data_IF_296694785973
#
_entry.id   IF_296694785973
#
_cell.length_a   1.000
_cell.length_b   1.000
_cell.length_c   1.000
_cell.angle_alpha   90.00
_cell.angle_beta   90.00
_cell.angle_gamma   90.00
#
_symmetry.space_group_name_H-M   'P 1'
#
loop_
_entity.id
_entity.type
_entity.pdbx_description
1 polymer ?
#
# COMPACT_ATOMS: atom_id res chain seq x y z
N UNK A 1 -15.29 -16.89 43.99
CA UNK A 1 -15.00 -18.08 43.15
C UNK A 1 -15.68 -17.18 41.92
N UNK A 2 -15.49 -16.14 41.26
CA UNK A 2 -16.57 -15.28 40.24
C UNK A 2 -16.34 -16.45 39.26
N UNK A 3 -17.36 -16.42 38.99
CA UNK A 3 -17.76 -17.21 37.55
C UNK A 3 -17.41 -16.84 36.14
N UNK A 4 -16.77 -17.20 35.11
CA UNK A 4 -16.32 -16.98 33.65
C UNK A 4 -17.22 -16.31 33.33
N UNK A 5 -17.06 -15.44 33.17
CA UNK A 5 -17.75 -14.21 31.88
C UNK A 5 -18.75 -15.22 31.01
N UNK A 6 -19.92 -14.66 31.17
CA UNK A 6 -20.72 -15.01 29.83
C UNK A 6 -20.64 -14.54 28.62
N UNK A 7 -20.55 -13.06 28.88
CA UNK A 7 -20.05 -12.06 27.91
C UNK A 7 -19.37 -12.37 26.57
N UNK A 8 -17.99 -13.33 26.85
CA UNK A 8 -17.01 -14.12 26.45
C UNK A 8 -17.53 -14.44 25.20
N UNK A 9 -18.17 -15.79 25.92
CA UNK A 9 -19.07 -16.78 24.76
C UNK A 9 -19.30 -16.31 23.80
N UNK A 10 -20.31 -15.40 23.51
CA UNK A 10 -20.97 -14.57 22.88
C UNK A 10 -20.32 -13.82 21.33
N UNK A 11 -18.92 -13.60 22.33
CA UNK A 11 -18.05 -12.81 20.61
C UNK A 11 -17.28 -14.20 19.69
N UNK A 12 -16.92 -15.52 20.30
CA UNK A 12 -16.57 -16.72 19.52
C UNK A 12 -17.51 -17.09 18.59
N UNK A 13 -18.89 -17.38 19.13
CA UNK A 13 -20.32 -17.51 18.22
C UNK A 13 -20.13 -16.70 17.43
N UNK A 14 -20.20 -15.43 17.47
CA UNK A 14 -20.55 -14.48 16.49
C UNK A 14 -19.20 -14.49 15.65
N UNK A 15 -18.15 -14.89 15.86
CA UNK A 15 -17.08 -14.66 14.53
C UNK A 15 -17.27 -16.13 13.69
N UNK A 16 -17.73 -16.93 14.72
CA UNK A 16 -17.73 -18.25 13.34
C UNK A 16 -18.60 -18.19 12.96
N UNK A 17 -19.67 -17.82 13.45
CA UNK A 17 -20.79 -17.51 12.50
C UNK A 17 -20.12 -16.60 11.20
N UNK A 18 -19.92 -15.27 11.46
CA UNK A 18 -18.97 -14.31 10.26
C UNK A 18 -18.85 -15.27 9.34
N UNK A 19 -17.57 -16.13 9.98
CA UNK A 19 -16.82 -16.75 9.03
C UNK A 19 -17.18 -17.69 8.22
N UNK A 20 -18.11 -18.21 8.76
CA UNK A 20 -19.42 -19.56 8.16
C UNK A 20 -19.84 -18.53 6.62
N UNK A 21 -20.82 -17.61 6.94
CA UNK A 21 -21.05 -16.55 6.38
C UNK A 21 -20.27 -16.61 5.09
N UNK A 22 -18.96 -15.76 5.47
CA UNK A 22 -18.27 -15.58 4.50
C UNK A 22 -17.85 -16.70 3.62
N UNK A 23 -17.48 -17.86 4.37
CA UNK A 23 -16.84 -18.91 3.53
C UNK A 23 -18.34 -19.63 2.86
N UNK A 24 -19.52 -19.61 2.77
CA UNK A 24 -20.47 -19.61 2.04
C UNK A 24 -20.36 -18.62 0.65
N UNK A 25 -20.33 -17.83 1.18
CA UNK A 25 -20.66 -16.53 -0.25
C UNK A 25 -19.25 -16.71 -0.74
N UNK A 26 -18.03 -17.27 -1.12
CA UNK A 26 -16.64 -17.11 -1.11
C UNK A 26 -16.89 -18.15 -2.22
N UNK A 27 -17.50 -19.69 -1.80
CA UNK A 27 -17.43 -20.49 -2.24
C UNK A 27 -18.39 -20.74 -3.68
N UNK A 28 -19.86 -19.66 -3.63
CA UNK A 28 -20.53 -19.46 -4.22
C UNK A 28 -20.01 -18.46 -5.42
N UNK A 29 -18.83 -18.16 -5.53
CA UNK A 29 -18.28 -17.22 -6.26
C UNK A 29 -17.91 -17.98 -7.42
N UNK A 30 -18.17 -17.42 -8.48
CA UNK A 30 -17.50 -18.07 -9.94
C UNK A 30 -15.79 -16.78 -10.19
N UNK A 31 -14.97 -17.24 -11.13
CA UNK A 31 -13.52 -17.08 -11.69
C UNK A 31 -13.96 -15.35 -11.64
N UNK A 32 -14.75 -14.98 -12.23
CA UNK A 32 -14.89 -13.66 -13.08
C UNK A 32 -14.76 -12.68 -11.64
N UNK A 33 -16.22 -13.47 -11.26
CA UNK A 33 -16.38 -12.69 -9.65
C UNK A 33 -15.35 -12.55 -8.84
N UNK A 34 -14.55 -13.38 -8.81
CA UNK A 34 -12.79 -13.20 -7.77
C UNK A 34 -12.07 -12.38 -8.42
N UNK A 35 -12.40 -12.28 -9.84
CA UNK A 35 -11.31 -11.23 -10.41
C UNK A 35 -11.66 -9.85 -10.54
N UNK A 36 -13.01 -9.56 -10.47
CA UNK A 36 -13.51 -8.35 -10.11
C UNK A 36 -13.29 -8.07 -8.47
N UNK A 37 -13.31 -8.93 -7.72
CA UNK A 37 -12.95 -8.50 -6.05
C UNK A 37 -11.43 -8.42 -6.39
N UNK A 38 -10.68 -8.76 -6.83
CA UNK A 38 -9.53 -8.61 -6.63
C UNK A 38 -8.69 -7.25 -7.27
N UNK A 39 -9.41 -6.74 -8.87
CA UNK A 39 -9.08 -5.68 -8.71
C UNK A 39 -9.92 -4.28 -8.19
N UNK A 40 -10.87 -4.89 -7.42
CA UNK A 40 -11.98 -3.93 -6.64
C UNK A 40 -10.42 -3.64 -5.30
N UNK A 41 -10.24 -4.61 -4.65
CA UNK A 41 -9.01 -4.46 -3.54
C UNK A 41 -7.78 -3.94 -3.91
N UNK A 42 -7.67 -4.21 -5.26
CA UNK A 42 -6.40 -3.66 -5.53
C UNK A 42 -6.01 -1.89 -5.78
N UNK A 43 -7.29 -1.74 -6.16
CA UNK A 43 -7.66 -0.15 -6.11
C UNK A 43 -7.84 0.70 -4.93
N UNK A 44 -8.36 0.15 -3.92
CA UNK A 44 -8.34 0.28 -2.64
C UNK A 44 -6.80 0.76 -2.21
N UNK A 45 -6.02 -0.89 -2.37
CA UNK A 45 -4.73 -0.83 -1.58
C UNK A 45 -4.01 0.20 -2.43
N UNK A 46 -3.30 0.56 -3.83
CA UNK A 46 -2.89 1.36 -4.54
C UNK A 46 -3.49 3.03 -4.07
N UNK A 47 -4.82 2.90 -3.98
CA UNK A 47 -5.11 4.41 -3.16
C UNK A 47 -5.19 4.81 -2.01
N UNK A 48 -5.00 3.88 -1.43
CA UNK A 48 -4.21 3.95 0.34
C UNK A 48 -2.96 4.12 0.35
N UNK A 49 -1.69 3.47 -0.53
CA UNK A 49 -0.34 4.05 -0.85
C UNK A 49 -0.50 5.33 -1.22
N UNK A 50 -1.20 5.95 -2.25
CA UNK A 50 -0.85 7.48 -2.75
C UNK A 50 -1.71 8.42 -1.83
N UNK A 51 -2.74 7.88 -1.01
CA UNK A 51 -2.98 9.01 0.11
C UNK A 51 -1.48 8.55 0.98
N UNK A 52 -1.06 7.92 1.46
CA UNK A 52 -0.21 7.98 2.60
C UNK A 52 1.01 8.46 1.85
N UNK A 53 1.56 8.76 0.46
CA UNK A 53 2.32 9.64 -0.29
C UNK A 53 1.91 10.54 -0.08
N UNK A 54 0.51 11.07 -0.33
CA UNK A 54 -0.20 12.61 -0.22
C UNK A 54 0.13 13.11 1.23
N UNK A 55 0.17 12.14 1.99
CA UNK A 55 0.06 12.48 3.85
C UNK A 55 1.65 12.64 3.64
N UNK A 56 2.28 11.93 3.40
CA UNK A 56 3.68 12.04 3.77
C UNK A 56 4.92 13.37 3.22
N UNK A 57 4.31 13.85 1.69
CA UNK A 57 4.45 14.92 1.67
C UNK A 57 4.16 16.35 2.19
N UNK A 58 2.45 16.53 2.56
CA UNK A 58 2.29 17.28 3.52
C UNK A 58 2.91 17.24 5.03
N UNK A 59 2.56 16.31 5.41
CA UNK A 59 3.42 16.44 6.54
C UNK A 59 4.89 17.26 6.38
N UNK A 60 6.14 16.49 5.55
CA UNK A 60 7.21 17.78 5.56
C UNK A 60 7.55 18.74 4.74
N UNK A 61 5.70 19.14 3.91
CA UNK A 61 5.55 20.74 3.75
C UNK A 61 5.25 21.66 4.34
N UNK A 62 4.21 21.16 5.53
CA UNK A 62 4.11 22.04 6.73
C UNK A 62 5.19 23.54 7.11
N UNK A 63 6.25 22.26 7.85
CA UNK A 63 7.81 22.89 8.80
C UNK A 63 8.02 24.31 7.56
N UNK A 64 8.34 23.75 6.25
CA UNK A 64 8.85 24.68 5.24
C UNK A 64 7.83 25.79 5.36
N UNK A 65 6.31 25.63 5.22
CA UNK A 65 5.66 26.73 4.32
C UNK A 65 5.43 27.76 5.73
N UNK A 66 5.22 26.89 7.00
CA UNK A 66 4.65 27.70 8.39
C UNK A 66 6.31 29.06 8.51
N UNK A 67 7.35 28.50 8.07
CA UNK A 67 8.39 29.44 8.29
C UNK A 67 8.56 30.13 7.01
N UNK A 68 8.28 29.68 6.14
CA UNK A 68 8.57 30.46 4.73
C UNK A 68 7.41 31.60 5.07
N UNK A 69 6.30 31.60 5.50
CA UNK A 69 5.04 32.44 5.62
C UNK A 69 5.33 33.33 6.42
N UNK A 70 6.46 32.99 7.72
CA UNK A 70 6.73 34.04 8.70
C UNK A 70 8.11 34.73 8.72
N UNK A 71 8.96 33.88 8.04
CA UNK A 71 10.32 34.58 7.73
C UNK A 71 10.93 35.11 5.98
N UNK A 72 10.41 34.87 5.22
CA UNK A 72 10.59 35.22 3.56
C UNK A 72 11.72 33.59 3.20
N UNK A 73 12.01 33.02 4.45
CA UNK A 73 12.93 32.04 3.87
C UNK A 73 12.66 30.60 4.00
N UNK A 74 13.17 29.73 3.91
CA UNK A 74 13.46 28.29 3.89
C UNK A 74 14.75 27.83 5.00
N UNK A 75 15.64 28.54 5.27
CA UNK A 75 16.46 28.36 5.70
C UNK A 75 16.82 28.09 6.93
N UNK A 76 17.45 27.17 7.66
CA UNK A 76 17.57 26.29 8.95
C UNK A 76 16.12 25.57 9.55
N UNK A 77 15.26 25.30 8.62
CA UNK A 77 13.90 24.01 8.92
C UNK A 77 15.14 22.82 9.00
N UNK A 78 14.94 22.13 9.97
CA UNK A 78 15.82 21.06 10.59
C UNK A 78 14.47 20.03 9.45
N UNK A 79 15.42 19.12 8.19
CA UNK A 79 14.67 18.56 7.76
C UNK A 79 14.31 17.23 8.16
N UNK A 80 15.63 16.42 8.93
CA UNK A 80 14.58 15.18 9.94
C UNK A 80 13.40 15.67 11.02
N UNK A 81 13.24 16.81 11.81
CA UNK A 81 12.10 17.18 12.13
C UNK A 81 10.86 17.04 11.39
N UNK A 82 11.24 17.86 9.91
CA UNK A 82 10.10 17.69 8.97
C UNK A 82 9.47 16.54 8.63
N UNK A 83 10.72 15.29 8.59
CA UNK A 83 10.45 13.87 7.87
C UNK A 83 9.52 13.10 8.91
N UNK A 84 9.82 13.39 10.35
CA UNK A 84 9.18 12.88 11.16
C UNK A 84 7.35 13.46 11.47
N UNK A 85 7.36 14.72 10.41
CA UNK A 85 6.33 15.55 10.30
C UNK A 85 5.26 14.25 8.85
N UNK A 86 6.18 14.11 8.12
CA UNK A 86 5.77 13.36 6.80
C UNK A 86 5.22 11.68 7.15
N UNK A 87 6.17 11.07 8.60
CA UNK A 87 5.61 9.65 8.77
C UNK A 87 4.30 10.14 9.18
N UNK A 88 4.16 10.67 10.35
CA UNK A 88 3.02 10.75 10.79
C UNK A 88 1.62 11.31 10.30
N UNK A 89 1.64 12.21 8.73
CA UNK A 89 1.42 12.17 7.53
C UNK A 89 0.88 11.08 6.59
N UNK A 90 1.90 10.22 6.96
CA UNK A 90 1.83 8.50 6.15
C UNK A 90 0.63 7.97 7.00
N UNK A 91 0.52 7.75 8.30
CA UNK A 91 -0.13 7.18 9.21
C UNK A 91 -1.96 7.92 9.33
N UNK A 92 -1.95 8.97 9.30
CA UNK A 92 -3.10 10.15 9.48
C UNK A 92 -3.79 10.02 8.55
N UNK A 93 -3.53 10.05 6.95
CA UNK A 93 -3.96 10.57 5.81
C UNK A 93 -4.89 9.50 5.05
N UNK A 94 -4.52 8.17 5.37
CA UNK A 94 -5.37 7.34 4.91
C UNK A 94 -5.90 6.57 5.94
N UNK A 95 -6.24 7.17 7.08
CA UNK A 95 -7.56 6.64 8.16
C UNK A 95 -8.44 7.69 7.48
N UNK A 96 -8.45 8.59 7.32
CA UNK A 96 -9.30 9.70 6.73
C UNK A 96 -9.53 9.42 5.10
N UNK A 97 -9.04 8.88 4.68
CA UNK A 97 -9.39 9.04 2.84
C UNK A 97 -9.60 7.74 2.53
N UNK A 98 -9.22 6.88 3.20
CA UNK A 98 -9.22 5.35 2.81
C UNK A 98 -11.30 5.17 2.97
N UNK A 99 -11.39 5.41 4.06
CA UNK A 99 -12.80 4.79 4.11
C UNK A 99 -13.94 5.56 3.33
N UNK A 100 -13.41 6.86 2.75
CA UNK A 100 -14.30 7.71 2.08
C UNK A 100 -14.35 6.88 0.81
N UNK A 101 -12.85 6.66 -0.05
CA UNK A 101 -12.73 5.87 -1.03
C UNK A 101 -14.05 4.53 -1.18
N UNK A 102 -13.30 3.79 0.04
CA UNK A 102 -13.78 2.59 -0.05
C UNK A 102 -15.22 2.84 -0.07
N UNK A 103 -15.91 3.80 0.67
CA UNK A 103 -17.44 3.61 0.48
C UNK A 103 -17.85 4.40 -0.73
N UNK A 104 -17.23 4.86 -1.63
CA UNK A 104 -17.43 5.62 -2.91
C UNK A 104 -17.65 4.32 -3.96
N UNK A 105 -16.58 3.44 -4.15
CA UNK A 105 -16.02 2.41 -4.34
C UNK A 105 -17.38 1.47 -4.49
N UNK A 106 -17.70 0.83 -3.28
CA UNK A 106 -18.42 0.22 -3.05
C UNK A 106 -20.06 0.88 -3.50
N UNK A 107 -20.30 1.84 -3.65
CA UNK A 107 -21.50 2.06 -3.85
C UNK A 107 -21.71 2.11 -5.70
N UNK A 108 -20.39 2.31 -6.52
CA UNK A 108 -20.14 1.93 -7.78
C UNK A 108 -20.23 0.94 -8.15
N UNK A 109 -20.08 -0.11 -7.66
CA UNK A 109 -19.97 -1.50 -7.58
C UNK A 109 -21.46 -1.68 -7.03
N UNK A 110 -22.20 -1.14 -5.98
CA UNK A 110 -23.46 -1.40 -5.99
C UNK A 110 -24.85 -1.14 -6.98
N UNK A 111 -24.01 -0.56 -7.80
CA UNK A 111 -24.99 0.71 -9.19
C UNK A 111 -24.36 -0.18 -10.10
N UNK A 112 -23.39 -0.88 -10.21
CA UNK A 112 -22.88 -1.80 -11.58
C UNK A 112 -23.92 -3.22 -11.21
N UNK A 113 -23.62 -3.97 -10.33
CA UNK A 113 -24.05 -5.16 -10.25
C UNK A 113 -24.92 -5.48 -9.86
N UNK A 114 -25.42 -4.29 -9.10
CA UNK A 114 -26.78 -4.64 -8.30
C UNK A 114 -26.24 -5.04 -6.51
N UNK A 115 -27.36 -4.80 -5.28
CA UNK A 115 -27.37 -4.74 -4.53
C UNK A 115 -26.47 -6.06 -3.30
N UNK A 116 -27.86 -7.16 -4.13
CA UNK A 116 -27.73 -8.54 -3.84
C UNK A 116 -26.43 -9.28 -4.83
N UNK A 117 -25.44 -8.68 -5.54
CA UNK A 117 -24.74 -9.66 -6.01
C UNK A 117 -23.57 -9.97 -4.82
N UNK A 118 -23.25 -11.12 -5.14
CA UNK A 118 -22.05 -11.93 -4.03
C UNK A 118 -21.40 -11.23 -3.62
N UNK A 119 -20.39 -10.45 -4.87
CA UNK A 119 -19.46 -9.61 -4.34
C UNK A 119 -19.22 -8.65 -3.54
N UNK A 120 -20.94 -7.83 -4.07
CA UNK A 120 -21.03 -6.66 -3.06
C UNK A 120 -21.48 -7.30 -1.64
N UNK A 121 -22.20 -8.17 -1.62
CA UNK A 121 -22.01 -9.10 -0.42
C UNK A 121 -20.98 -9.42 0.65
N UNK A 122 -19.90 -9.66 -0.27
CA UNK A 122 -18.57 -9.72 0.36
C UNK A 122 -17.93 -8.69 0.46
N UNK A 123 -17.92 -7.86 0.04
CA UNK A 123 -17.37 -6.31 0.40
C UNK A 123 -17.77 -5.89 1.45
N UNK A 124 -19.24 -5.68 1.69
CA UNK A 124 -19.63 -5.39 2.63
C UNK A 124 -19.37 -6.18 4.33
N UNK A 125 -19.23 -7.37 3.73
CA UNK A 125 -18.67 -8.47 5.70
C UNK A 125 -17.09 -7.75 5.77
N UNK A 126 -16.28 -7.86 4.46
CA UNK A 126 -15.13 -7.75 4.68
C UNK A 126 -14.55 -6.06 5.42
N UNK A 127 -13.24 -6.13 6.46
CA UNK A 127 -13.06 -4.90 6.67
C UNK A 127 -11.87 -4.43 5.45
N UNK A 128 -11.68 -2.82 5.44
CA UNK A 128 -11.67 -2.01 4.37
C UNK A 128 -9.68 -2.26 4.64
N UNK A 129 -9.75 -2.21 6.32
CA UNK A 129 -7.98 -2.29 6.50
C UNK A 129 -7.64 -4.17 6.04
N UNK A 130 -6.54 -4.40 5.78
CA UNK A 130 -6.30 -5.19 4.53
C UNK A 130 -6.69 -5.58 3.60
N UNK A 131 -6.80 -4.58 2.94
CA UNK A 131 -7.68 -4.56 1.21
C UNK A 131 -6.37 -5.26 0.17
N UNK A 132 -4.50 -5.42 0.58
CA UNK A 132 -3.46 -5.84 0.30
C UNK A 132 -3.88 -7.51 0.35
N UNK A 133 -4.14 -8.19 1.39
CA UNK A 133 -4.25 -9.35 1.80
C UNK A 133 -5.31 -9.82 0.81
N UNK A 134 -6.74 -9.15 0.88
CA UNK A 134 -7.81 -10.00 -0.01
C UNK A 134 -7.28 -9.75 -1.21
N UNK A 135 -6.83 -8.59 -1.88
CA UNK A 135 -6.73 -8.62 -3.37
C UNK A 135 -5.87 -9.64 -3.60
N UNK A 136 -4.66 -10.22 -2.87
CA UNK A 136 -4.04 -11.36 -2.97
C UNK A 136 -4.77 -12.34 -3.15
N UNK A 137 -5.38 -12.49 -2.08
CA UNK A 137 -6.56 -13.46 -2.15
C UNK A 137 -7.21 -14.33 -3.55
N UNK A 138 -8.20 -13.10 -3.68
CA UNK A 138 -8.65 -13.15 -5.20
C UNK A 138 -8.01 -12.98 -6.10
N UNK A 139 -7.34 -12.73 -6.46
CA UNK A 139 -5.99 -12.72 -7.70
C UNK A 139 -5.72 -14.54 -7.63
N UNK A 140 -5.09 -14.67 -6.22
CA UNK A 140 -4.71 -16.17 -6.44
C UNK A 140 -5.86 -17.39 -6.23
N UNK A 141 -7.36 -17.48 -5.73
CA UNK A 141 -8.16 -18.03 -6.10
C UNK A 141 -8.78 -18.01 -7.34
N UNK A 142 -8.84 -17.11 -8.19
CA UNK A 142 -9.37 -16.73 -9.07
C UNK A 142 -8.64 -17.47 -10.29
N UNK A 143 -7.48 -17.90 -10.33
CA UNK A 143 -6.59 -18.92 -10.91
C UNK A 143 -6.79 -20.17 -10.49
N UNK A 144 -6.68 -20.55 -8.99
CA UNK A 144 -6.76 -22.14 -8.04
C UNK A 144 -7.82 -21.64 -7.07
N UNK A 145 -8.82 -22.12 -7.57
CA UNK A 145 -10.03 -22.55 -6.42
C UNK A 145 -9.89 -23.21 -5.07
N UNK A 146 -8.74 -24.42 -5.55
CA UNK A 146 -8.68 -25.25 -4.24
C UNK A 146 -7.31 -24.54 -3.12
N UNK A 147 -6.84 -23.52 -3.63
CA UNK A 147 -6.28 -22.31 -2.79
C UNK A 147 -7.57 -21.49 -1.78
N UNK A 148 -8.63 -21.51 -2.06
CA UNK A 148 -9.58 -20.49 -1.08
C UNK A 148 -9.34 -21.37 0.00
N UNK A 149 -10.49 -20.14 1.33
CA UNK A 149 -9.86 -20.57 2.28
C UNK A 149 -10.71 -22.36 3.01
N UNK A 150 -10.26 -22.77 4.19
CA UNK A 150 -10.84 -24.41 4.18
C UNK A 150 -12.31 -24.16 4.77
N UNK A 151 -13.12 -25.15 5.39
CA UNK A 151 -14.73 -25.09 5.54
C UNK A 151 -14.48 -24.80 7.07
N UNK A 152 -14.60 -23.61 7.85
CA UNK A 152 -14.69 -23.33 9.25
C UNK A 152 -15.84 -23.85 10.02
N UNK A 153 -16.48 -24.98 9.57
CA UNK A 153 -17.41 -26.08 10.16
C UNK A 153 -16.33 -27.36 10.19
N UNK A 154 -15.19 -27.71 9.66
CA UNK A 154 -14.53 -29.04 9.48
C UNK A 154 -13.68 -28.53 10.71
N UNK A 155 -13.66 -29.51 11.82
CA UNK A 155 -12.39 -29.45 12.80
C UNK A 155 -11.49 -30.36 11.86
N UNK A 156 -10.12 -29.16 11.43
CA UNK A 156 -8.80 -29.74 10.87
C UNK A 156 -7.67 -30.78 12.02
N UNK A 157 -7.41 -31.92 11.46
CA UNK A 157 -6.76 -32.47 12.06
C UNK A 157 -5.40 -31.22 12.13
N UNK A 158 -4.70 -31.94 13.73
CA UNK A 158 -3.43 -30.65 13.82
C UNK A 158 -2.52 -30.98 12.85
N UNK A 159 -2.20 -32.00 12.22
CA UNK A 159 -1.21 -32.24 11.37
C UNK A 159 -1.86 -31.22 10.08
N UNK A 160 -2.84 -31.60 9.55
CA UNK A 160 -3.47 -30.69 8.50
C UNK A 160 -3.70 -29.21 8.82
N UNK A 161 -4.08 -28.63 9.94
CA UNK A 161 -3.74 -27.64 10.36
C UNK A 161 -1.99 -26.50 10.31
N UNK A 162 -0.84 -26.95 11.03
CA UNK A 162 0.21 -26.77 11.00
C UNK A 162 0.74 -26.89 9.37
N UNK A 163 0.24 -27.62 8.65
CA UNK A 163 0.96 -27.78 7.15
C UNK A 163 -0.48 -26.62 6.29
N UNK A 164 -0.89 -26.10 6.89
CA UNK A 164 -1.95 -25.22 6.35
C UNK A 164 -1.47 -23.93 6.84
N UNK A 165 -0.81 -23.46 8.13
CA UNK A 165 -0.02 -22.58 8.87
C UNK A 165 1.30 -22.59 8.49
N UNK A 166 2.17 -23.41 7.45
CA UNK A 166 3.45 -22.99 6.88
C UNK A 166 3.29 -23.08 5.40
N UNK A 167 1.97 -22.65 4.91
CA UNK A 167 1.88 -22.23 3.22
C UNK A 167 2.49 -21.22 2.81
N UNK A 168 3.33 -20.26 2.50
CA UNK A 168 4.13 -19.43 2.21
C UNK A 168 3.10 -18.44 1.23
N UNK A 169 2.58 -17.24 1.32
CA UNK A 169 1.42 -16.87 0.92
C UNK A 169 0.05 -16.76 1.02
N UNK A 170 -0.70 -18.07 1.87
CA UNK A 170 -1.62 -18.11 2.28
C UNK A 170 -2.46 -17.13 3.77
N UNK A 171 -3.55 -16.39 3.43
CA UNK A 171 -3.81 -15.15 4.31
C UNK A 171 -3.87 -15.64 5.93
N UNK A 172 -3.16 -17.05 6.22
CA UNK A 172 -3.27 -17.07 7.01
C UNK A 172 -2.11 -17.81 7.76
N UNK A 173 -1.00 -17.27 7.25
CA UNK A 173 -0.08 -17.82 6.92
C UNK A 173 1.24 -17.19 7.98
N UNK A 174 0.81 -15.79 8.00
CA UNK A 174 1.48 -14.89 9.30
C UNK A 174 0.40 -15.22 10.27
N UNK A 175 -0.96 -16.12 10.36
CA UNK A 175 -1.50 -16.88 11.39
C UNK A 175 -2.37 -15.33 12.07
N UNK A 176 -2.65 -14.36 11.60
CA UNK A 176 -3.77 -13.58 11.94
C UNK A 176 -4.50 -12.82 10.74
N UNK A 177 -5.85 -12.76 10.72
CA UNK A 177 -6.09 -12.14 9.71
C UNK A 177 -7.66 -11.34 10.13
N UNK A 178 -7.30 -11.54 11.40
CA UNK A 178 -8.47 -10.78 12.20
C UNK A 178 -8.22 -10.08 13.61
N UNK A 179 -6.30 -10.20 13.86
CA UNK A 179 -6.27 -9.84 14.83
C UNK A 179 -6.25 -10.52 16.03
N UNK A 180 -6.84 -12.15 16.02
CA UNK A 180 -6.62 -12.70 16.85
C UNK A 180 -5.03 -13.12 17.71
N UNK A 181 -3.68 -13.28 16.88
CA UNK A 181 -3.06 -13.76 17.56
C UNK A 181 -2.68 -12.45 19.04
N UNK A 182 -2.39 -13.48 19.83
CA UNK A 182 -1.52 -12.48 21.10
C UNK A 182 -0.19 -12.77 20.62
N UNK A 183 0.27 -11.13 20.67
CA UNK A 183 1.91 -11.21 20.98
C UNK A 183 1.82 -11.89 21.72
N UNK A 184 2.59 -12.99 21.82
CA UNK A 184 4.12 -13.53 23.16
C UNK A 184 4.35 -12.67 23.72
N UNK A 185 3.98 -11.59 24.53
CA UNK A 185 4.84 -11.06 25.52
C UNK A 185 6.15 -11.90 26.46
N UNK A 186 6.72 -10.94 26.02
CA UNK A 186 8.44 -11.53 26.19
C UNK A 186 8.40 -11.52 27.52
N UNK A 187 7.95 -12.50 28.31
CA UNK A 187 8.25 -12.85 29.66
C UNK A 187 9.85 -13.15 30.00
N UNK A 188 10.37 -12.58 29.96
CA UNK A 188 11.63 -12.49 30.73
C UNK A 188 11.73 -12.59 32.02
N UNK A 189 11.96 -13.66 32.64
CA UNK A 189 11.80 -14.22 33.87
C UNK A 189 10.01 -14.82 34.85
N UNK A 190 9.85 -16.02 34.40
CA UNK A 190 9.57 -16.87 35.88
C UNK A 190 10.49 -18.30 35.43
N UNK A 191 10.42 -18.56 36.94
CA UNK A 191 11.53 -19.66 37.23
C UNK A 191 10.53 -20.98 36.96
N UNK A 192 10.67 -21.97 36.35
CA UNK A 192 10.62 -23.16 37.29
C UNK A 192 9.29 -23.77 37.25
N UNK A 193 8.34 -23.98 36.85
CA UNK A 193 7.26 -24.73 36.94
C UNK A 193 6.18 -25.40 35.81
N UNK A 194 6.78 -26.58 35.60
CA UNK A 194 6.32 -27.80 34.71
C UNK A 194 5.60 -27.64 33.45
N UNK A 195 6.88 -28.15 32.66
CA UNK A 195 6.90 -28.73 31.32
C UNK A 195 5.00 -29.79 31.74
N UNK A 196 4.23 -29.61 30.39
CA UNK A 196 3.07 -30.59 29.64
C UNK A 196 1.61 -30.11 29.78
N UNK A 197 1.38 -29.06 29.93
CA UNK A 197 0.13 -28.11 29.63
C UNK A 197 0.39 -27.24 27.94
N UNK A 198 1.53 -26.49 28.12
CA UNK A 198 1.59 -25.17 27.90
C UNK A 198 1.55 -25.69 25.98
N UNK A 199 2.53 -26.72 25.26
CA UNK A 199 2.70 -27.12 23.99
C UNK A 199 1.53 -27.06 23.87
N UNK A 200 0.04 -27.32 24.31
CA UNK A 200 -0.99 -27.95 23.83
C UNK A 200 -1.79 -26.21 22.71
N UNK A 201 -0.84 -25.32 23.36
CA UNK A 201 -1.41 -23.92 23.16
C UNK A 201 -1.00 -23.02 22.08
N UNK A 202 0.12 -23.66 21.64
CA UNK A 202 1.58 -23.07 21.10
C UNK A 202 0.99 -23.20 19.64
N UNK A 203 1.03 -22.54 18.74
CA UNK A 203 0.37 -23.04 17.27
C UNK A 203 -0.89 -23.44 16.67
N UNK A 204 -1.64 -22.38 17.43
CA UNK A 204 -3.32 -22.53 16.53
C UNK A 204 -3.74 -21.45 15.81
N UNK A 205 -3.58 -21.44 14.59
CA UNK A 205 -3.76 -20.36 13.24
C UNK A 205 -5.13 -19.58 13.75
N UNK A 206 -5.22 -18.51 13.26
CA UNK A 206 -6.45 -17.64 13.80
C UNK A 206 -7.69 -18.31 13.51
N UNK A 207 -7.32 -19.17 12.79
CA UNK A 207 -8.64 -19.92 12.45
C UNK A 207 -8.90 -20.98 13.15
N UNK A 208 -7.95 -21.67 13.72
CA UNK A 208 -8.41 -22.66 14.36
C UNK A 208 -9.16 -22.52 16.15
N UNK A 209 -8.96 -21.04 16.09
CA UNK A 209 -9.40 -20.35 17.43
C UNK A 209 -10.52 -20.47 17.03
N UNK A 210 -11.19 -19.54 16.04
CA UNK A 210 -12.45 -19.42 15.61
C UNK A 210 -13.71 -21.23 15.13
N UNK A 211 -12.82 -21.94 14.97
CA UNK A 211 -13.53 -23.20 15.17
C UNK A 211 -13.63 -23.97 16.55
N UNK A 212 -12.53 -23.38 17.35
CA UNK A 212 -12.72 -23.75 19.07
C UNK A 212 -13.85 -23.05 19.55
N UNK A 213 -14.04 -21.85 19.35
CA UNK A 213 -14.71 -21.20 19.86
C UNK A 213 -13.67 -20.62 21.29
N UNK A 214 -12.57 -20.39 21.41
CA UNK A 214 -11.98 -19.72 22.19
C UNK A 214 -11.48 -18.29 22.20
N UNK A 215 -12.51 -17.60 22.40
CA UNK A 215 -12.10 -15.73 22.54
C UNK A 215 -12.43 -15.99 24.32
N UNK A 216 -11.44 -15.52 24.79
CA UNK A 216 -11.19 -15.07 26.35
C UNK A 216 -10.79 -13.33 26.17
N UNK A 217 -11.90 -12.77 26.41
CA UNK A 217 -12.32 -11.34 26.65
C UNK A 217 -11.67 -10.52 27.07
N UNK A 218 -10.22 -10.78 27.47
CA UNK A 218 -9.08 -9.60 27.73
C UNK A 218 -9.10 -8.39 26.72
N UNK A 219 -9.81 -7.29 27.17
CA UNK A 219 -9.63 -5.98 26.37
C UNK A 219 -8.30 -5.62 25.87
N UNK A 220 -7.50 -4.93 25.06
CA UNK A 220 -6.36 -4.83 24.24
C UNK A 220 -5.69 -3.16 25.44
N UNK A 221 -5.70 -3.48 26.63
CA UNK A 221 -5.27 -2.74 27.73
C UNK A 221 -3.90 -1.87 26.69
N UNK A 222 -3.94 -0.50 26.26
CA UNK A 222 -2.87 -0.15 26.01
C UNK A 222 -1.71 -0.05 25.45
N UNK A 223 -1.52 -0.77 24.07
CA UNK A 223 -0.09 -0.92 22.99
C UNK A 223 0.70 0.11 23.55
N UNK A 224 1.75 0.20 24.38
CA UNK A 224 2.73 0.52 24.94
C UNK A 224 3.78 0.87 23.80
N UNK A 225 4.38 1.79 22.97
CA UNK A 225 5.03 2.05 21.64
C UNK A 225 6.27 1.99 21.88
N UNK A 226 6.68 0.13 21.57
CA UNK A 226 7.67 -0.66 20.68
C UNK A 226 7.57 -1.21 19.78
N UNK A 227 8.07 -0.22 18.54
CA UNK A 227 8.79 -0.68 17.09
C UNK A 227 9.64 -0.99 16.96
N UNK A 228 10.67 -2.37 17.08
CA UNK A 228 11.42 -2.42 16.46
C UNK A 228 10.85 -3.89 15.14
N UNK A 229 10.46 -3.39 13.57
CA UNK A 229 10.03 -4.13 12.94
C UNK A 229 11.20 -3.79 11.66
N UNK A 230 11.73 -4.55 11.12
CA UNK A 230 13.02 -4.39 10.46
C UNK A 230 11.80 -4.74 9.28
N UNK A 231 11.89 -3.69 8.19
CA UNK A 231 11.55 -3.83 7.14
C UNK A 231 12.15 -4.10 6.30
N UNK A 232 12.24 -5.46 5.66
CA UNK A 232 12.73 -5.79 4.09
C UNK A 232 11.84 -5.29 3.37
N UNK A 233 12.23 -4.41 2.59
CA UNK A 233 11.34 -4.23 1.31
C UNK A 233 11.50 -5.20 0.32
N UNK A 234 10.58 -6.32 0.30
CA UNK A 234 10.71 -7.29 -1.14
C UNK A 234 10.27 -6.40 -2.08
N UNK A 235 11.07 -5.89 -3.33
CA UNK A 235 10.40 -4.98 -4.37
C UNK A 235 9.71 -6.60 -5.06
N UNK A 236 8.74 -6.36 -5.19
CA UNK A 236 7.50 -7.43 -5.89
C UNK A 236 8.00 -6.59 -7.73
N UNK A 237 8.28 -7.44 -9.03
CA UNK A 237 8.31 -7.23 -10.12
C UNK A 237 7.38 -7.08 -10.65
N UNK A 238 6.59 -5.74 -10.97
CA UNK A 238 4.99 -5.79 -11.07
C UNK A 238 4.88 -6.16 -12.74
N UNK A 239 5.35 -6.38 -13.88
CA UNK A 239 5.64 -6.25 -14.97
C UNK A 239 5.42 -7.36 -15.76
N UNK A 240 5.33 -8.88 -14.98
CA UNK A 240 5.28 -10.01 -15.66
C UNK A 240 3.65 -10.70 -15.89
N UNK A 241 2.47 -9.36 -15.30
CA UNK A 241 1.16 -9.29 -15.52
C UNK A 241 0.61 -8.40 -16.82
N UNK A 242 0.97 -7.52 -17.34
CA UNK A 242 0.95 -6.89 -18.79
C UNK A 242 0.61 -7.67 -19.64
N UNK A 243 1.79 -8.48 -19.65
CA UNK A 243 2.07 -9.21 -21.00
C UNK A 243 0.90 -10.43 -21.60
N UNK A 244 0.39 -10.72 -20.32
CA UNK A 244 -0.41 -12.02 -20.40
C UNK A 244 -1.67 -12.00 -21.02
N UNK A 245 -2.28 -10.51 -21.10
CA UNK A 245 -3.49 -10.05 -21.96
C UNK A 245 -3.90 -9.47 -23.27
N UNK A 246 -2.97 -9.70 -23.95
CA UNK A 246 -1.98 -9.08 -24.86
C UNK A 246 -2.38 -10.13 -26.02
N UNK A 247 -3.25 -11.45 -25.49
CA UNK A 247 -3.50 -12.05 -27.20
C UNK A 247 -4.55 -11.72 -27.92
N UNK A 248 -3.64 -11.05 -28.73
CA UNK A 248 -4.50 -10.68 -30.63
C UNK A 248 -5.90 -10.44 -30.62
N UNK A 249 -6.34 -9.35 -30.44
CA UNK A 249 -7.40 -9.34 -31.13
C UNK A 249 -7.02 -7.74 -32.48
N UNK A 250 -7.00 -8.18 -33.74
CA UNK A 250 -6.06 -7.43 -34.19
C UNK A 250 -6.65 -5.95 -34.63
N UNK A 251 -5.91 -4.94 -34.22
CA UNK A 251 -5.47 -3.12 -34.20
C UNK A 251 -6.89 -3.49 -35.29
N UNK A 252 -7.44 -2.34 -34.03
CA UNK A 252 -9.09 -1.59 -34.85
C UNK A 252 -8.01 -0.26 -36.11
N UNK A 253 -8.96 -0.06 -37.09
CA UNK A 253 -8.35 0.75 -38.33
C UNK A 253 -7.70 2.37 -37.41
N UNK A 254 -8.52 2.45 -36.70
CA UNK A 254 -7.89 3.84 -35.68
C UNK A 254 -6.80 3.63 -35.39
N UNK A 255 -6.49 2.88 -35.10
CA UNK A 255 -5.24 2.02 -33.84
C UNK A 255 -3.75 1.82 -34.96
N UNK A 256 -3.89 1.99 -36.34
CA UNK A 256 -3.50 2.04 -37.67
C UNK A 256 -2.85 2.95 -37.59
N UNK A 257 -3.98 4.00 -37.69
CA UNK A 257 -3.54 5.65 -38.20
C UNK A 257 -2.77 6.15 -37.21
N UNK A 258 -3.34 5.88 -36.33
CA UNK A 258 -2.29 6.60 -35.16
C UNK A 258 -0.68 6.30 -34.85
N UNK A 259 -0.73 4.86 -35.69
CA UNK A 259 0.82 4.21 -35.45
C UNK A 259 1.38 4.77 -36.68
N UNK A 260 0.83 5.06 -37.72
CA UNK A 260 0.81 5.94 -39.10
C UNK A 260 1.40 7.40 -38.35
N UNK A 261 0.59 7.98 -37.83
CA UNK A 261 1.13 9.54 -37.17
C UNK A 261 2.13 9.61 -36.28
N UNK A 262 2.33 8.56 -35.18
CA UNK A 262 3.67 8.39 -34.81
C UNK A 262 4.57 8.41 -35.34
N UNK A 263 4.20 7.44 -36.59
CA UNK A 263 6.37 7.26 -37.50
C UNK A 263 6.30 8.34 -38.42
N UNK A 264 5.30 9.14 -38.19
CA UNK A 264 5.61 10.57 -38.72
C UNK A 264 6.34 11.99 -38.26
N UNK A 265 6.31 11.79 -37.00
CA UNK A 265 6.12 12.56 -35.94
C UNK A 265 8.12 12.05 -35.18
N UNK A 266 8.50 10.78 -36.04
CA UNK A 266 10.02 10.31 -35.73
C UNK A 266 10.57 11.12 -36.74
N UNK A 267 10.01 12.01 -37.46
CA UNK A 267 11.51 13.00 -38.46
C UNK A 267 11.75 14.01 -37.12
N UNK A 268 13.07 13.61 -36.69
CA UNK A 268 13.73 14.25 -35.87
C UNK A 268 13.58 14.99 -35.32
N UNK A 269 13.34 14.84 -33.13
CA UNK A 269 13.22 15.92 -32.60
C UNK A 269 13.82 17.22 -33.03
N UNK A 270 13.44 18.53 -32.78
CA UNK A 270 13.99 19.84 -33.06
C UNK A 270 15.51 20.18 -31.96
N UNK A 271 15.68 19.42 -30.83
CA UNK A 271 16.80 18.58 -30.20
C UNK A 271 17.93 18.18 -31.12
N UNK A 272 17.54 17.16 -31.72
CA UNK A 272 18.35 16.43 -32.63
C UNK A 272 19.27 16.86 -33.56
N UNK A 273 18.50 17.84 -34.42
CA UNK A 273 18.66 18.82 -35.57
C UNK A 273 20.06 19.75 -35.08
N UNK A 274 19.93 20.14 -33.39
CA UNK A 274 20.65 21.20 -32.90
C UNK A 274 21.81 20.35 -32.30
N UNK A 275 21.96 19.08 -32.22
CA UNK A 275 22.85 18.04 -32.03
C UNK A 275 24.20 17.98 -32.95
N UNK A 276 22.91 18.07 -33.92
CA UNK A 276 23.90 18.06 -35.49
C UNK A 276 24.49 18.82 -36.09
N UNK A 277 24.34 20.10 -35.81
CA UNK A 277 24.85 20.70 -35.91
C UNK A 277 26.27 21.46 -35.13
N UNK A 278 25.65 20.93 -34.14
CA UNK A 278 26.96 21.08 -33.14
C UNK A 278 28.68 20.34 -33.75
N UNK A 279 28.27 18.99 -33.89
CA UNK A 279 29.11 18.17 -33.87
C UNK A 279 29.56 18.49 -35.49
N UNK A 280 29.01 19.13 -36.34
CA UNK A 280 29.75 19.19 -38.03
C UNK A 280 30.29 20.38 -38.03
N UNK A 281 30.59 21.10 -37.00
CA UNK A 281 31.76 21.99 -37.15
C UNK A 281 33.27 22.16 -36.73
N UNK A 282 33.64 21.31 -36.39
CA UNK A 282 35.11 21.05 -35.47
C UNK A 282 36.12 20.61 -37.23
N UNK A 283 36.54 21.56 -37.95
CA UNK A 283 37.06 20.99 -38.96
C UNK A 283 37.74 22.30 -39.66
N UNK A 284 38.17 23.29 -39.61
CA UNK A 284 39.11 24.17 -40.42
C UNK A 284 39.99 24.86 -39.06
N UNK A 285 40.97 24.74 -39.11
CA UNK A 285 42.41 25.39 -38.07
C UNK A 285 42.65 26.24 -39.23
N UNK A 286 42.46 27.31 -39.68
CA UNK A 286 43.05 28.42 -40.05
C UNK A 286 43.96 29.58 -38.84
N UNK A 287 45.37 29.38 -38.81
CA UNK A 287 46.04 29.95 -38.25
C UNK A 287 46.18 31.89 -38.60
N UNK A 288 46.01 32.25 -37.56
CA UNK A 288 46.96 33.64 -37.30
C UNK A 288 46.08 35.20 -37.98
N UNK A 289 46.49 36.46 -37.60
CA UNK A 289 47.89 36.83 -36.47
C UNK A 289 46.88 37.69 -35.59
N UNK A 290 48.17 37.89 -34.04
CA UNK A 290 47.95 38.63 -33.58
C UNK A 290 47.99 40.63 -34.22
N UNK A 291 47.28 41.01 -33.28
CA UNK A 291 47.54 42.38 -32.96
C UNK A 291 47.19 42.84 -31.55
N UNK A 292 47.62 43.68 -31.08
CA UNK A 292 47.73 43.95 -29.47
C UNK A 292 47.31 45.72 -29.21
N UNK A 293 47.21 45.94 -28.04
CA UNK A 293 47.23 47.02 -27.31
C UNK A 293 45.49 47.88 -27.71
N UNK A 294 45.09 48.12 -26.68
CA UNK A 294 45.61 49.34 -25.32
C UNK A 294 44.57 49.41 -23.91
N UNK A 295 45.50 49.28 -23.10
CA UNK A 295 44.71 49.94 -21.52
C UNK A 295 43.78 50.95 -21.56
N UNK A 296 42.78 51.34 -21.26
CA UNK A 296 42.50 52.31 -20.65
C UNK A 296 41.77 52.18 -19.03
N UNK A 297 42.47 53.12 -18.08
CA UNK A 297 41.86 52.89 -16.82
C UNK A 297 40.56 54.07 -16.55
N UNK A 298 40.26 53.82 -15.37
CA UNK A 298 39.44 55.01 -14.49
C UNK A 298 37.64 55.11 -14.48
N UNK A 299 37.24 55.51 -13.77
CA UNK A 299 37.43 55.98 -12.30
C UNK A 299 35.64 56.37 -11.67
N UNK A 300 35.11 56.18 -10.53
CA UNK A 300 34.44 56.82 -10.13
C UNK A 300 32.98 57.19 -10.17
N UNK A 301 32.54 57.26 -9.03
CA UNK A 301 31.51 58.37 -8.59
C UNK A 301 29.80 57.49 -8.64
N UNK A 302 29.06 57.41 -8.26
CA UNK A 302 28.67 58.39 -7.16
C UNK A 302 27.31 58.27 -5.91
N UNK A 303 27.61 58.42 -4.73
CA UNK A 303 26.27 58.53 -4.06
C UNK A 303 24.95 58.36 -4.15
N UNK A 304 23.82 58.07 -3.26
CA UNK A 304 22.93 58.34 -3.23
C UNK A 304 22.43 58.28 -1.95
N UNK A 305 22.43 58.85 -1.01
CA UNK A 305 21.52 58.99 -0.06
C UNK A 305 19.71 59.07 -0.63
N UNK A 306 18.77 58.67 -0.02
CA UNK A 306 17.58 59.62 0.46
C UNK A 306 17.05 58.88 1.66
N UNK A 307 16.71 59.70 2.36
CA UNK A 307 15.82 59.46 3.42
C UNK A 307 14.33 59.47 2.86
N UNK A 308 13.69 58.61 3.50
CA UNK A 308 12.17 58.70 4.00
C UNK A 308 11.09 58.71 4.89
N UNK A 309 11.07 59.76 5.54
CA UNK A 309 10.35 59.38 6.80
C UNK A 309 8.56 60.23 6.46
N UNK A 310 8.24 58.97 6.49
CA UNK A 310 6.04 59.53 7.17
C UNK A 310 5.60 58.04 8.15
#
# INVERSE_FOLDING_TARGET
MDAPNSVDRNAGEYVKKMAVEFYDLDHELTKDERIDLSLFYNNIWTSTLKFSYLGFLAGISIPFGIKYYKTGSINGVNFLRASFGGVIGMIIVPQVLSPYYFRRKMNEMKISKGESSNEVQIISRLPYPLAFKWWTYYKTTATDPSKAMPDPRRQLDPAEADKLERRPGFIGASGDLFGLKRKKDDDVNERDVTDNQEEEFRSHSSWDRVRRGYYNGEEPTNISRDSDYDSEAVLYDNEAFEQENQRSEPPTQFQQQQQQQQQQHRQLSAWEKVRQQSLGKSGNIVSSPVHGNSIIKKDGGDDNDDEGSF
#
